data_IF_946584301383
#
_entry.id   IF_946584301383
#
_cell.length_a   1.000
_cell.length_b   1.000
_cell.length_c   1.000
_cell.angle_alpha   90.00
_cell.angle_beta   90.00
_cell.angle_gamma   90.00
#
_symmetry.space_group_name_H-M   'P 1'
#
loop_
_entity.id
_entity.type
_entity.pdbx_description
1 polymer ?
#
# COMPACT_ATOMS: atom_id res chain seq x y z
N UNK A 1 -8.59 -10.13 -12.87
CA UNK A 1 -8.04 -11.07 -11.69
C UNK A 1 -8.77 -12.27 -11.09
N UNK A 2 -7.95 -13.12 -11.58
CA UNK A 2 -8.24 -14.85 -10.88
C UNK A 2 -7.52 -15.70 -10.37
N UNK A 3 -6.77 -14.90 -9.93
CA UNK A 3 -5.56 -15.55 -9.17
C UNK A 3 -5.12 -16.10 -7.92
N UNK A 4 -6.05 -15.28 -7.01
CA UNK A 4 -6.32 -15.66 -6.34
C UNK A 4 -7.49 -16.25 -5.41
N UNK A 5 -7.27 -17.00 -4.86
CA UNK A 5 -9.22 -17.38 -4.17
C UNK A 5 -9.31 -16.45 -2.64
N UNK A 6 -10.67 -17.20 -2.07
CA UNK A 6 -10.82 -16.73 -0.70
C UNK A 6 -9.81 -17.09 0.15
N UNK A 7 -9.91 -18.71 0.27
CA UNK A 7 -9.24 -19.25 1.34
C UNK A 7 -7.44 -18.73 1.61
N UNK A 8 -6.92 -18.27 0.66
CA UNK A 8 -5.49 -17.28 0.14
C UNK A 8 -5.78 -16.05 0.77
N UNK A 9 -6.80 -15.45 0.60
CA UNK A 9 -7.50 -13.88 0.96
C UNK A 9 -7.34 -14.32 2.88
N UNK A 10 -7.73 -15.29 3.07
CA UNK A 10 -8.39 -15.24 4.34
C UNK A 10 -7.27 -16.35 5.00
N UNK A 11 -5.73 -16.86 4.63
CA UNK A 11 -5.01 -17.50 4.95
C UNK A 11 -3.98 -15.78 5.48
N UNK A 12 -3.74 -15.05 3.93
CA UNK A 12 -3.26 -13.89 4.81
C UNK A 12 -3.82 -12.59 5.65
N UNK A 13 -5.02 -12.72 5.66
CA UNK A 13 -5.62 -11.55 6.71
C UNK A 13 -5.35 -11.73 7.72
N UNK A 14 -5.39 -13.63 8.39
CA UNK A 14 -5.07 -14.07 9.46
C UNK A 14 -3.26 -13.57 9.86
N UNK A 15 -2.69 -13.88 9.14
CA UNK A 15 -1.27 -13.64 9.58
C UNK A 15 -1.22 -11.71 9.74
N UNK A 16 -2.10 -11.39 8.79
CA UNK A 16 -1.71 -9.45 8.63
C UNK A 16 -2.73 -8.98 10.14
N UNK A 17 -3.61 -9.66 10.71
CA UNK A 17 -4.46 -9.04 11.49
C UNK A 17 -3.88 -8.73 12.58
N UNK A 18 -3.15 -8.89 13.63
CA UNK A 18 -2.13 -8.64 14.79
C UNK A 18 -1.39 -7.33 14.19
N UNK A 19 -1.46 -6.42 12.97
CA UNK A 19 -0.66 -5.33 12.68
C UNK A 19 -2.03 -4.65 11.74
N UNK A 20 -3.51 -4.94 12.16
CA UNK A 20 -3.95 -3.96 11.72
C UNK A 20 -5.53 -4.34 12.57
N UNK A 21 -5.56 -5.09 13.42
CA UNK A 21 -6.82 -5.12 14.63
C UNK A 21 -7.00 -3.55 15.08
N UNK A 22 -5.97 -2.63 15.31
CA UNK A 22 -6.32 -1.59 16.32
C UNK A 22 -5.65 -0.82 15.54
N UNK A 23 -6.41 0.77 15.55
CA UNK A 23 -5.73 2.01 14.78
C UNK A 23 -4.25 2.26 15.05
N UNK A 24 -3.84 2.23 16.33
CA UNK A 24 -2.43 2.28 16.59
C UNK A 24 -1.13 1.09 15.62
N UNK A 25 -2.10 -0.11 15.45
CA UNK A 25 -0.97 -0.80 14.56
C UNK A 25 -1.22 -0.48 13.39
N UNK A 26 -2.13 -0.27 12.65
CA UNK A 26 -2.29 0.12 11.32
C UNK A 26 -1.46 1.64 11.71
N UNK A 27 -1.17 2.80 12.05
CA UNK A 27 -0.44 3.31 11.90
C UNK A 27 1.27 2.67 11.68
N UNK A 28 1.68 2.00 12.87
CA UNK A 28 2.79 1.44 13.18
C UNK A 28 3.23 0.97 11.73
N UNK A 29 1.86 -0.39 11.25
CA UNK A 29 2.53 -0.97 9.82
C UNK A 29 2.51 0.37 8.59
N UNK A 30 1.57 1.22 8.64
CA UNK A 30 1.77 2.03 7.38
C UNK A 30 2.97 3.28 7.82
N UNK A 31 3.42 3.28 8.86
CA UNK A 31 4.84 4.69 8.93
C UNK A 31 5.84 3.31 8.51
N UNK A 32 6.04 1.75 9.14
CA UNK A 32 6.87 1.38 7.99
C UNK A 32 7.02 1.16 6.59
N UNK A 33 5.80 1.01 5.94
CA UNK A 33 5.60 1.05 4.96
C UNK A 33 6.48 2.25 4.41
N UNK A 34 5.74 3.48 4.83
CA UNK A 34 5.91 5.04 4.08
C UNK A 34 7.51 5.18 4.40
N UNK A 35 7.96 4.56 5.32
CA UNK A 35 9.81 4.73 5.96
C UNK A 35 10.57 3.88 4.64
N UNK A 36 10.00 2.57 4.53
CA UNK A 36 10.86 2.54 3.79
C UNK A 36 10.77 2.29 2.33
N UNK A 37 8.84 2.93 1.76
CA UNK A 37 9.38 3.79 0.68
C UNK A 37 10.12 5.01 0.50
N UNK A 38 9.49 6.26 1.31
CA UNK A 38 10.28 7.08 1.16
C UNK A 38 11.98 7.52 1.11
N UNK A 39 12.50 6.50 1.96
CA UNK A 39 13.95 6.36 2.15
C UNK A 39 14.60 5.87 0.61
N UNK A 40 13.97 4.73 0.21
CA UNK A 40 14.25 4.55 -0.97
C UNK A 40 13.91 5.58 -2.41
N UNK A 41 13.13 6.23 -2.20
CA UNK A 41 12.71 7.76 -3.15
C UNK A 41 12.50 9.04 -2.53
N UNK A 42 13.41 9.43 -1.95
CA UNK A 42 13.17 10.79 -1.30
C UNK A 42 12.67 11.91 -2.61
N UNK A 43 13.19 11.51 -3.23
CA UNK A 43 12.28 12.83 -4.49
C UNK A 43 11.03 12.53 -4.07
N UNK A 44 10.65 11.94 -3.67
CA UNK A 44 8.58 12.00 -3.45
C UNK A 44 8.10 12.19 -2.35
N UNK A 45 8.93 12.94 -1.33
CA UNK A 45 8.41 13.50 0.25
C UNK A 45 7.95 14.35 -0.60
N UNK A 46 8.08 15.37 -1.53
CA UNK A 46 8.05 16.49 -1.67
C UNK A 46 6.36 16.26 -2.68
N UNK A 47 6.32 14.78 -2.86
CA UNK A 47 4.91 15.22 -3.30
C UNK A 47 3.69 15.19 -2.81
N UNK A 48 3.69 14.38 -1.12
CA UNK A 48 2.99 14.61 -0.31
C UNK A 48 2.47 16.17 0.58
N UNK A 49 1.34 16.98 0.32
CA UNK A 49 1.19 18.06 0.78
C UNK A 49 1.52 18.25 2.36
N UNK A 50 1.40 17.48 3.18
CA UNK A 50 1.56 17.27 4.33
C UNK A 50 2.86 17.31 4.73
N UNK A 51 4.01 16.79 3.53
CA UNK A 51 5.45 16.58 4.17
C UNK A 51 5.99 17.92 3.20
N UNK A 52 6.02 18.60 2.84
CA UNK A 52 6.61 19.53 2.12
C UNK A 52 7.62 20.58 2.93
N UNK A 53 8.80 20.89 2.66
CA UNK A 53 9.74 21.36 2.91
C UNK A 53 10.46 20.40 4.32
N UNK A 54 9.99 18.99 4.16
CA UNK A 54 10.79 17.69 5.04
C UNK A 54 11.54 16.98 4.02
N UNK A 55 12.49 16.08 4.23
CA UNK A 55 13.69 15.61 3.99
C UNK A 55 14.06 14.16 4.43
N UNK A 56 14.96 13.53 4.04
CA UNK A 56 15.00 12.30 4.83
C UNK A 56 15.52 12.24 6.09
N UNK A 57 16.05 13.24 6.50
CA UNK A 57 16.32 13.16 7.93
C UNK A 57 15.59 13.09 8.41
N UNK A 58 14.13 14.21 8.37
CA UNK A 58 13.21 14.55 9.69
C UNK A 58 11.67 14.11 9.15
N UNK A 59 11.74 13.57 8.00
CA UNK A 59 9.91 13.13 7.48
C UNK A 59 9.16 11.94 8.38
N UNK A 60 10.25 10.99 8.87
CA UNK A 60 10.07 9.92 9.91
C UNK A 60 9.23 9.94 11.21
N UNK A 61 9.58 11.66 11.33
CA UNK A 61 9.01 12.26 12.99
C UNK A 61 7.63 12.81 12.68
N UNK A 62 7.21 13.38 11.74
CA UNK A 62 6.12 14.05 11.64
C UNK A 62 4.60 13.98 11.30
N UNK A 63 3.82 14.39 11.77
CA UNK A 63 2.70 14.42 11.79
C UNK A 63 2.13 14.14 10.79
N UNK A 64 2.54 14.63 9.64
CA UNK A 64 1.83 14.55 8.18
C UNK A 64 2.17 12.82 7.69
N UNK A 65 3.32 12.33 7.92
CA UNK A 65 3.59 10.89 7.81
C UNK A 65 2.64 10.09 8.38
N UNK A 66 2.14 10.23 10.06
CA UNK A 66 1.46 9.36 10.94
C UNK A 66 -0.41 9.26 10.07
N UNK A 67 -0.78 10.30 9.39
CA UNK A 67 -1.73 10.67 8.40
C UNK A 67 -1.97 9.67 7.57
N UNK A 68 -0.69 10.17 6.89
CA UNK A 68 -0.46 9.45 5.25
C UNK A 68 -0.57 7.27 5.41
N UNK A 69 0.04 7.22 6.31
CA UNK A 69 0.36 6.01 7.16
C UNK A 69 -1.66 5.43 7.57
N UNK A 70 -1.99 5.89 8.31
CA UNK A 70 -3.57 5.55 8.81
C UNK A 70 -3.90 5.39 7.28
N UNK A 71 -4.22 6.59 6.35
CA UNK A 71 -5.19 6.32 5.25
C UNK A 71 -4.33 5.00 4.09
N UNK A 72 -3.23 4.91 4.68
CA UNK A 72 -2.32 3.66 3.26
C UNK A 72 -3.07 2.34 3.90
N UNK A 73 -2.96 2.20 4.87
CA UNK A 73 -3.32 0.91 5.74
C UNK A 73 -4.74 0.37 5.61
N UNK A 74 -5.94 1.83 5.98
CA UNK A 74 -7.32 1.75 5.65
C UNK A 74 -7.73 1.33 4.12
N UNK A 75 -6.53 2.02 3.37
CA UNK A 75 -7.27 1.91 1.59
C UNK A 75 -6.98 0.27 1.18
N UNK A 76 -5.44 -0.06 2.16
CA UNK A 76 -5.01 -1.43 1.47
C UNK A 76 -5.73 -2.55 2.14
N UNK A 77 -6.39 -2.75 3.45
CA UNK A 77 -6.98 -3.80 3.86
C UNK A 77 -8.19 -4.03 3.71
N UNK A 78 -8.89 -2.94 2.77
CA UNK A 78 -10.17 -3.63 2.53
C UNK A 78 -9.99 -4.23 0.91
N UNK A 79 -8.69 -3.64 0.09
CA UNK A 79 -7.76 -4.09 -1.32
C UNK A 79 -8.17 -5.66 -0.79
N UNK A 80 -6.92 -5.98 0.19
CA UNK A 80 -6.74 -6.80 0.12
C UNK A 80 -7.57 -7.88 0.78
N UNK A 81 -9.31 -7.46 1.35
CA UNK A 81 -10.19 -8.57 1.75
C UNK A 81 -10.95 -8.63 0.30
N UNK A 82 -11.21 -7.88 -0.46
CA UNK A 82 -11.68 -7.83 -1.37
C UNK A 82 -10.71 -8.64 -3.01
N UNK A 83 -9.75 -9.12 -2.44
CA UNK A 83 -8.56 -9.73 -3.38
C UNK A 83 -9.11 -11.10 -4.07
N UNK A 84 -9.65 -11.89 -3.77
CA UNK A 84 -10.75 -12.85 -4.63
C UNK A 84 -12.09 -12.11 -5.06
N UNK A 85 -12.59 -11.42 -5.22
CA UNK A 85 -13.83 -10.42 -5.85
C UNK A 85 -13.40 -9.79 -6.84
N UNK A 86 -13.35 -9.96 -7.93
CA UNK A 86 -12.81 -8.79 -8.78
C UNK A 86 -13.63 -7.88 -9.04
N UNK A 87 -14.60 -8.21 -8.95
CA UNK A 87 -15.96 -6.57 -9.36
C UNK A 87 -15.29 -5.73 -8.31
N UNK A 88 -15.29 -6.37 -6.88
CA UNK A 88 -15.30 -4.92 -5.61
C UNK A 88 -13.95 -4.78 -5.63
N UNK A 89 -12.74 -5.54 -6.07
CA UNK A 89 -11.07 -5.13 -6.27
C UNK A 89 -11.42 -4.26 -7.45
N UNK A 90 -11.87 -3.97 -8.55
CA UNK A 90 -12.08 -2.97 -9.29
C UNK A 90 -12.79 -2.01 -8.75
N UNK A 91 -13.56 -1.72 -8.28
CA UNK A 91 -14.35 -0.88 -7.60
C UNK A 91 -13.01 0.18 -6.51
N UNK A 92 -12.55 -0.73 -6.16
CA UNK A 92 -12.00 -0.18 -5.17
C UNK A 92 -10.81 0.42 -5.03
N UNK A 93 -9.87 0.21 -6.52
CA UNK A 93 -8.87 0.49 -7.17
C UNK A 93 -9.25 1.71 -8.46
N UNK A 94 -10.12 1.40 -8.86
CA UNK A 94 -10.47 2.74 -9.38
C UNK A 94 -11.54 4.14 -7.96
N UNK A 95 -11.83 3.47 -7.47
CA UNK A 95 -11.91 4.63 -5.83
C UNK A 95 -10.55 5.61 -5.78
N UNK A 96 -9.43 4.41 -5.45
CA UNK A 96 -8.22 4.86 -4.97
C UNK A 96 -7.39 5.70 -6.61
N UNK A 97 -7.72 5.12 -7.63
CA UNK A 97 -6.99 5.75 -8.39
C UNK A 97 -7.69 7.37 -9.25
N UNK A 98 -9.19 7.81 -8.39
CA UNK A 98 -9.45 8.81 -8.67
C UNK A 98 -8.79 10.06 -7.82
N UNK A 99 -8.51 9.40 -6.82
CA UNK A 99 -7.82 10.36 -5.27
C UNK A 99 -6.40 10.40 -5.57
N UNK A 100 -5.83 9.87 -6.44
CA UNK A 100 -4.22 10.06 -7.25
C UNK A 100 -4.02 10.96 -8.55
N UNK A 101 -5.49 10.98 -9.43
CA UNK A 101 -5.23 11.70 -10.67
C UNK A 101 -5.08 13.23 -10.55
N UNK A 102 -5.73 13.36 -9.31
CA UNK A 102 -5.29 15.48 -9.26
C UNK A 102 -3.87 15.54 -8.27
N UNK A 103 -3.22 14.62 -8.25
CA UNK A 103 -2.01 14.70 -7.14
C UNK A 103 -0.79 14.60 -8.30
N UNK A 104 0.35 15.01 -7.71
CA UNK A 104 1.88 15.30 -8.29
C UNK A 104 2.24 13.44 -8.66
N UNK A 105 2.03 12.81 -8.72
CA UNK A 105 1.79 11.03 -9.40
C UNK A 105 1.32 11.35 -10.32
N UNK A 106 2.19 10.54 -11.45
CA UNK A 106 2.02 9.59 -12.72
C UNK A 106 1.81 7.89 -12.95
N UNK A 107 1.47 7.61 -13.82
CA UNK A 107 1.67 5.96 -13.78
C UNK A 107 2.83 5.64 -13.82
N UNK A 108 3.97 6.08 -14.05
CA UNK A 108 5.50 5.70 -13.99
C UNK A 108 5.77 5.89 -12.09
N UNK A 109 5.55 6.77 -11.81
CA UNK A 109 6.26 6.77 -10.32
C UNK A 109 5.54 6.20 -9.61
N UNK A 110 3.40 5.82 -9.88
CA UNK A 110 2.92 4.93 -9.06
C UNK A 110 3.18 3.44 -9.33
N UNK A 111 3.82 2.76 -10.45
CA UNK A 111 4.25 1.51 -10.64
C UNK A 111 5.47 1.52 -10.15
N UNK A 112 6.53 2.63 -10.69
CA UNK A 112 7.57 2.47 -9.98
C UNK A 112 8.27 2.26 -8.71
N UNK A 113 7.23 2.18 -8.06
CA UNK A 113 6.83 2.06 -6.52
C UNK A 113 6.60 0.83 -6.01
N UNK A 114 5.80 -0.14 -7.20
CA UNK A 114 5.53 -1.46 -6.73
C UNK A 114 6.77 -2.46 -6.61
N UNK A 115 8.19 -2.40 -7.00
CA UNK A 115 9.03 -3.53 -6.42
C UNK A 115 9.65 -3.02 -4.52
N UNK A 116 9.25 -1.98 -4.69
CA UNK A 116 8.99 -1.25 -3.08
C UNK A 116 8.17 -1.89 -1.95
N UNK A 117 7.33 -1.96 -2.23
CA UNK A 117 5.53 -2.68 -1.54
C UNK A 117 6.27 -4.00 -1.51
N UNK A 118 6.27 -4.58 -2.82
CA UNK A 118 6.43 -6.32 -2.73
C UNK A 118 7.72 -6.26 -2.01
N UNK A 119 8.95 -6.05 -1.98
CA UNK A 119 9.80 -6.25 -1.38
C UNK A 119 9.46 -5.65 0.17
N UNK A 120 9.19 -4.84 0.72
CA UNK A 120 8.55 -4.74 1.85
C UNK A 120 7.57 -5.70 2.75
N UNK A 121 6.75 -6.09 1.67
CA UNK A 121 5.85 -7.11 2.57
C UNK A 121 6.62 -8.60 2.79
N UNK A 122 6.98 -9.04 0.99
CA UNK A 122 8.03 -10.11 1.61
C UNK A 122 9.21 -10.45 2.34
N UNK A 123 9.71 -9.17 3.11
CA UNK A 123 10.28 -9.35 4.22
C UNK A 123 9.27 -9.09 5.44
N UNK A 124 7.63 -8.96 5.38
CA UNK A 124 7.13 -8.24 6.68
C UNK A 124 6.44 -10.02 6.71
N UNK A 125 5.95 -10.27 6.17
CA UNK A 125 5.34 -11.71 5.64
C UNK A 125 6.18 -12.36 6.04
N UNK A 126 6.10 -13.78 7.00
CA UNK A 126 6.05 -15.04 7.67
C UNK A 126 6.17 -15.94 6.77
N UNK A 127 4.84 -16.02 5.85
CA UNK A 127 5.00 -17.24 5.25
C UNK A 127 4.73 -16.93 4.06
N UNK A 128 5.80 -18.20 2.79
CA UNK A 128 5.98 -17.93 1.45
C UNK A 128 4.45 -17.86 0.64
N UNK A 129 3.59 -18.90 0.96
CA UNK A 129 2.38 -18.39 0.07
C UNK A 129 1.74 -17.32 0.31
N UNK A 130 1.48 -16.63 1.75
CA UNK A 130 1.28 -15.38 1.88
C UNK A 130 2.42 -14.00 1.20
N UNK A 131 3.36 -14.64 0.99
CA UNK A 131 4.23 -13.49 0.64
C UNK A 131 3.94 -13.64 -0.99
N UNK A 132 3.67 -14.90 -1.58
CA UNK A 132 3.33 -15.16 -3.06
C UNK A 132 1.88 -14.66 -3.47
N UNK A 133 0.86 -15.00 -2.69
CA UNK A 133 -0.18 -14.32 -2.75
C UNK A 133 -0.67 -12.86 -2.60
N UNK A 134 0.10 -11.99 -1.57
CA UNK A 134 0.37 -10.03 -1.44
C UNK A 134 1.01 -9.54 -2.76
N UNK A 135 2.31 -10.19 -3.37
CA UNK A 135 2.89 -9.94 -4.60
C UNK A 135 1.70 -10.03 -5.82
N UNK A 136 1.09 -11.34 -5.72
CA UNK A 136 0.10 -11.30 -6.59
C UNK A 136 -0.90 -10.16 -6.71
N UNK A 137 -1.24 -10.02 -5.30
CA UNK A 137 -2.41 -8.61 -4.87
C UNK A 137 -2.29 -7.38 -5.75
N UNK A 138 -0.90 -6.91 -4.90
CA UNK A 138 -0.29 -5.67 -4.88
C UNK A 138 0.31 -5.28 -6.54
N UNK A 139 0.38 -6.67 -7.18
CA UNK A 139 0.90 -6.35 -8.83
C UNK A 139 -0.06 -6.13 -9.75
N UNK A 140 -1.66 -6.60 -9.42
CA UNK A 140 -2.65 -6.58 -9.98
C UNK A 140 -3.26 -4.79 -9.64
N UNK A 141 -3.10 -4.24 -8.44
CA UNK A 141 -3.92 -2.96 -7.54
C UNK A 141 -2.97 -2.41 -8.49
N UNK A 142 -1.28 -2.51 -8.19
CA UNK A 142 -0.86 -0.91 -8.83
C UNK A 142 -0.67 -0.89 -10.18
N UNK A 143 -1.17 -2.18 -10.93
CA UNK A 143 -1.00 -1.90 -12.20
C UNK A 143 -2.67 -1.36 -13.15
N UNK A 144 -3.23 -2.08 -11.89
CA UNK A 144 -4.78 -1.32 -12.29
C UNK A 144 -5.01 0.23 -11.74
N UNK A 145 -4.48 0.47 -10.92
CA UNK A 145 -4.23 2.00 -10.38
C UNK A 145 -3.89 2.73 -11.13
N UNK A 146 -2.90 2.05 -11.74
CA UNK A 146 -1.55 3.26 -12.24
C UNK A 146 -1.92 3.00 -13.59
N UNK A 147 -2.87 2.19 -14.44
CA UNK A 147 -3.15 2.58 -15.66
C UNK A 147 -4.49 3.86 -16.03
N UNK A 148 -5.35 4.02 -14.54
CA UNK A 148 -6.00 4.92 -14.61
C UNK A 148 -5.98 6.10 -14.01
N UNK A 149 -4.44 6.60 -13.62
CA UNK A 149 -3.89 7.64 -13.03
C UNK A 149 -3.34 9.15 -14.04
#
# INVERSE_FOLDING_TARGET
MTAVTQSQVDHLITELVPHVDTEAHQEELGLKVYECFLKAKPEYICKFSRLQGLDVSNFAQSEGLKYYARTLVAALVPIIKAAANKCELDKLCMDEANMHRNRQVNEQIFLDSLPIFIEFFNNFINDEQNKETMSKILTYVFKTIGSQI
#
